data_IF_225159681409
#
_entry.id   IF_225159681409
#
_cell.length_a   1.000
_cell.length_b   1.000
_cell.length_c   1.000
_cell.angle_alpha   90.00
_cell.angle_beta   90.00
_cell.angle_gamma   90.00
#
_symmetry.space_group_name_H-M   'P 1'
#
loop_
_entity.id
_entity.type
_entity.pdbx_description
1 polymer ?
#
# COMPACT_ATOMS: atom_id res chain seq x y z
N UNK A 1 13.91 -3.68 12.50
CA UNK A 1 14.43 -2.21 12.11
C UNK A 1 15.86 -1.70 12.61
N UNK A 2 16.29 -0.29 11.57
CA UNK A 2 17.41 -0.54 11.86
C UNK A 2 17.59 1.26 12.36
N UNK A 3 16.68 2.13 12.32
CA UNK A 3 16.84 3.02 12.69
C UNK A 3 15.39 3.64 13.40
N UNK A 4 15.44 2.63 14.96
CA UNK A 4 14.54 2.93 15.50
C UNK A 4 13.99 4.24 16.07
N UNK A 5 14.71 5.17 16.34
CA UNK A 5 14.61 6.50 16.14
C UNK A 5 12.79 6.78 15.23
N UNK A 6 12.96 6.39 14.20
CA UNK A 6 12.02 7.10 13.25
C UNK A 6 11.14 5.84 12.85
N UNK A 7 10.52 5.01 13.61
CA UNK A 7 9.75 3.96 14.28
C UNK A 7 8.55 5.06 14.27
N UNK A 8 7.39 4.44 13.83
CA UNK A 8 6.24 5.05 14.36
C UNK A 8 4.60 3.97 14.60
N UNK A 9 4.64 4.62 15.72
CA UNK A 9 3.86 3.32 16.77
C UNK A 9 2.49 3.41 16.66
N UNK A 10 2.43 4.89 16.39
CA UNK A 10 0.80 5.41 16.89
C UNK A 10 0.02 5.23 15.75
N UNK A 11 -0.85 4.67 16.33
CA UNK A 11 -2.05 4.31 15.14
C UNK A 11 -2.68 5.15 14.34
N UNK A 12 -3.03 6.71 14.66
CA UNK A 12 -3.22 7.98 14.16
C UNK A 12 -2.20 8.56 13.07
N UNK A 13 -1.11 8.13 13.01
CA UNK A 13 -0.20 8.54 12.34
C UNK A 13 -0.40 7.54 11.05
N UNK A 14 -0.05 6.43 11.43
CA UNK A 14 -0.21 5.10 10.58
C UNK A 14 -1.63 5.26 9.69
N UNK A 15 -2.78 5.79 10.28
CA UNK A 15 -3.23 5.74 9.39
C UNK A 15 -3.63 6.94 9.20
N UNK A 16 -3.03 8.25 8.96
CA UNK A 16 -2.65 9.61 8.17
C UNK A 16 -1.56 8.92 6.47
N UNK A 17 -0.58 8.20 6.57
CA UNK A 17 0.11 7.57 5.87
C UNK A 17 -0.42 7.07 5.31
N UNK A 18 -1.34 6.23 5.32
CA UNK A 18 -2.40 5.28 4.99
C UNK A 18 -3.10 6.13 3.43
N UNK A 19 -3.65 6.87 4.30
CA UNK A 19 -4.60 7.84 3.73
C UNK A 19 -4.13 9.11 2.63
N UNK A 20 -3.07 9.70 3.40
CA UNK A 20 -1.77 10.45 2.34
C UNK A 20 -1.45 9.60 0.79
N UNK A 21 -0.95 8.26 0.92
CA UNK A 21 -0.24 7.10 0.14
C UNK A 21 -1.33 6.83 -1.25
N UNK A 22 -1.09 7.15 -1.96
CA UNK A 22 -2.15 7.00 -2.91
C UNK A 22 -1.54 5.78 -4.44
N UNK A 23 -0.46 5.63 -4.38
CA UNK A 23 0.37 4.30 -5.24
C UNK A 23 0.90 2.99 -3.96
N UNK A 24 0.79 2.21 -3.58
CA UNK A 24 1.90 1.11 -3.37
C UNK A 24 2.28 0.51 -4.45
N UNK A 25 3.56 -0.01 -4.12
CA UNK A 25 4.64 -0.69 -4.76
C UNK A 25 4.44 -2.07 -4.28
N UNK A 26 4.10 -2.82 -5.02
CA UNK A 26 3.95 -4.46 -4.36
C UNK A 26 5.20 -5.18 -5.19
N UNK A 27 5.31 -5.62 -3.99
CA UNK A 27 6.93 -6.58 -4.63
C UNK A 27 5.85 -8.20 -4.99
N UNK A 28 6.60 -8.88 -5.90
CA UNK A 28 6.12 -10.28 -6.10
C UNK A 28 7.60 -11.35 -6.36
N UNK A 29 7.24 -12.48 -6.43
CA UNK A 29 8.38 -13.11 -6.69
C UNK A 29 8.02 -14.22 -8.09
N UNK A 30 8.80 -14.37 -9.08
CA UNK A 30 8.52 -15.32 -9.89
C UNK A 30 9.65 -16.04 -10.10
N UNK A 31 9.65 -17.52 -9.41
CA UNK A 31 10.68 -18.04 -9.91
C UNK A 31 11.78 -18.00 -9.13
N UNK A 32 11.59 -17.28 -8.04
CA UNK A 32 13.05 -16.46 -7.99
C UNK A 32 13.47 -15.33 -8.25
N UNK A 33 12.79 -14.85 -9.26
CA UNK A 33 12.84 -13.31 -9.32
C UNK A 33 12.06 -11.77 -9.02
N UNK A 34 12.67 -11.53 -8.41
CA UNK A 34 11.86 -10.05 -7.84
C UNK A 34 11.26 -9.54 -9.02
N UNK A 35 9.50 -9.14 -9.16
CA UNK A 35 8.65 -8.32 -9.78
C UNK A 35 8.11 -7.21 -8.75
N UNK A 36 8.16 -6.18 -9.28
CA UNK A 36 7.34 -5.06 -8.87
C UNK A 36 6.43 -4.35 -9.65
N UNK A 37 5.38 -3.78 -8.97
CA UNK A 37 3.95 -3.49 -9.74
C UNK A 37 3.32 -1.89 -8.92
N UNK A 38 4.01 -0.58 -9.26
CA UNK A 38 2.95 0.48 -9.05
C UNK A 38 1.26 -0.07 -8.83
N UNK A 39 0.63 0.07 -7.94
CA UNK A 39 -0.63 0.13 -7.95
C UNK A 39 -1.62 0.74 -7.18
N UNK A 40 -2.97 1.57 -7.57
CA UNK A 40 -3.77 1.53 -6.65
C UNK A 40 -4.48 0.83 -5.45
N UNK A 41 -4.75 2.11 -3.83
CA UNK A 41 -5.03 1.06 -3.06
C UNK A 41 -6.42 1.58 -2.64
N UNK A 42 -7.15 0.84 -2.21
CA UNK A 42 -7.96 0.95 -0.43
C UNK A 42 -7.23 0.07 0.86
N UNK A 43 -7.69 0.55 1.71
CA UNK A 43 -7.42 -0.14 3.00
C UNK A 43 -8.86 -0.61 3.98
N UNK A 44 -8.71 -1.49 4.96
CA UNK A 44 -9.34 -1.62 6.10
C UNK A 44 -8.60 -1.77 7.19
N UNK A 45 -8.79 -1.14 8.05
CA UNK A 45 -8.22 -1.22 9.61
C UNK A 45 -8.86 -1.58 10.63
N UNK A 46 -8.72 -3.04 11.11
CA UNK A 46 -9.96 -3.52 11.92
C UNK A 46 -8.84 -3.95 13.41
N UNK A 47 -9.19 -3.44 14.04
CA UNK A 47 -7.93 -4.36 15.23
C UNK A 47 -6.77 -4.95 15.35
N UNK A 48 -6.01 -3.44 14.69
CA UNK A 48 -5.02 -3.12 14.23
C UNK A 48 -4.46 -4.20 13.33
N UNK A 49 -5.50 -5.18 12.28
CA UNK A 49 -5.49 -5.95 11.33
C UNK A 49 -5.81 -4.93 9.95
N UNK A 50 -3.96 -4.85 9.12
CA UNK A 50 -4.32 -3.93 7.86
C UNK A 50 -4.81 -4.98 7.01
N UNK A 51 -5.58 -4.77 5.90
CA UNK A 51 -6.41 -5.20 4.63
C UNK A 51 -5.76 -4.48 3.79
N UNK A 52 -5.46 -4.47 2.31
CA UNK A 52 -5.27 -3.88 1.22
C UNK A 52 -6.09 -4.62 0.62
N UNK A 53 -6.92 -3.50 -0.54
CA UNK A 53 -7.43 -4.37 -1.94
C UNK A 53 -7.63 -3.22 -2.95
N UNK A 54 -6.95 -4.30 -4.15
CA UNK A 54 -5.98 -3.54 -5.00
C UNK A 54 -7.24 -3.86 -6.25
N UNK A 55 -7.02 -3.62 -7.73
CA UNK A 55 -7.77 -4.08 -9.05
C UNK A 55 -6.89 -3.68 -9.62
N UNK A 56 -7.05 -4.64 -10.84
CA UNK A 56 -6.60 -4.52 -12.28
C UNK A 56 -7.33 -5.24 -13.28
N UNK A 57 -6.80 -5.25 -14.24
CA UNK A 57 -7.33 -6.07 -15.46
C UNK A 57 -7.71 -7.80 -15.22
N UNK A 58 -8.81 -7.99 -15.86
CA UNK A 58 -9.00 -9.33 -15.13
C UNK A 58 -8.01 -10.82 -16.04
N UNK A 59 -7.03 -10.68 -16.64
CA UNK A 59 -5.68 -11.17 -16.77
C UNK A 59 -4.09 -10.48 -17.02
N UNK A 60 -2.97 -10.91 -16.86
CA UNK A 60 -1.60 -10.50 -16.47
C UNK A 60 -1.04 -11.14 -15.52
N UNK A 61 0.62 -10.92 -16.29
CA UNK A 61 1.53 -11.32 -15.63
C UNK A 61 1.27 -11.56 -14.04
N UNK A 62 1.38 -10.34 -13.44
CA UNK A 62 1.24 -9.93 -11.83
C UNK A 62 0.17 -10.93 -11.30
N UNK A 63 -1.01 -11.42 -11.84
CA UNK A 63 -2.10 -12.32 -11.37
C UNK A 63 -1.58 -13.52 -11.90
N UNK A 64 -0.66 -14.14 -12.88
CA UNK A 64 -0.39 -15.56 -12.91
C UNK A 64 0.65 -15.66 -11.81
N UNK A 65 1.43 -14.84 -11.08
CA UNK A 65 2.94 -14.50 -10.25
C UNK A 65 2.06 -15.08 -9.07
N UNK A 66 0.74 -14.36 -8.66
CA UNK A 66 0.21 -14.47 -7.61
C UNK A 66 -0.52 -15.68 -7.34
N UNK A 67 -0.83 -16.02 -8.15
CA UNK A 67 -1.76 -17.81 -8.42
C UNK A 67 -0.70 -19.09 -7.80
N UNK A 68 0.78 -18.84 -8.65
CA UNK A 68 1.97 -19.57 -8.19
C UNK A 68 2.56 -19.53 -6.73
N UNK A 69 2.56 -18.10 -6.53
CA UNK A 69 3.04 -17.73 -5.30
C UNK A 69 2.32 -16.49 -4.84
N UNK A 70 1.40 -16.78 -4.02
CA UNK A 70 0.30 -15.75 -3.21
C UNK A 70 1.05 -14.61 -2.06
N UNK A 71 2.82 -15.04 -1.66
CA UNK A 71 3.40 -14.39 -0.90
C UNK A 71 3.70 -13.07 -1.45
N UNK A 72 4.06 -11.84 -0.67
CA UNK A 72 4.16 -10.55 -1.46
C UNK A 72 4.54 -9.84 -0.14
N UNK A 73 5.50 -8.52 -0.74
CA UNK A 73 6.16 -7.48 0.03
C UNK A 73 5.17 -6.44 -0.84
N UNK A 74 5.35 -5.07 0.43
CA UNK A 74 4.45 -3.96 -0.18
C UNK A 74 5.15 -3.01 0.17
N UNK A 75 5.73 -1.49 -0.05
CA UNK A 75 5.85 -0.36 0.22
C UNK A 75 4.58 0.81 -0.47
N UNK A 76 5.23 1.50 0.66
CA UNK A 76 4.20 3.19 0.54
C UNK A 76 4.88 4.15 0.76
N UNK A 77 4.89 5.18 0.27
CA UNK A 77 5.88 6.32 0.28
C UNK A 77 4.85 7.65 0.42
N UNK A 78 4.84 8.87 1.32
CA UNK A 78 4.28 10.00 1.03
C UNK A 78 5.21 11.05 1.90
N UNK A 79 4.99 12.57 2.02
CA UNK A 79 5.88 13.45 2.40
C UNK A 79 7.43 13.46 1.60
N UNK A 80 7.79 12.77 0.74
CA UNK A 80 8.68 12.89 0.06
C UNK A 80 9.40 14.58 -0.60
N UNK A 81 10.18 15.10 0.42
CA UNK A 81 11.07 16.43 0.02
C UNK A 81 12.22 16.29 0.71
N UNK A 82 13.07 16.78 -0.29
CA UNK A 82 14.63 16.93 -0.24
C UNK A 82 15.19 18.07 0.53
N UNK A 83 15.51 17.92 1.43
CA UNK A 83 15.73 19.21 2.17
C UNK A 83 17.86 19.39 1.83
N UNK A 84 18.08 20.69 2.37
CA UNK A 84 19.56 21.13 2.31
C UNK A 84 20.03 21.20 3.60
N UNK A 85 21.32 21.41 3.84
CA UNK A 85 22.55 21.40 4.72
C UNK A 85 23.27 22.13 4.24
N UNK A 86 24.23 22.73 5.17
CA UNK A 86 25.38 23.42 5.52
C UNK A 86 26.65 22.45 4.40
N UNK A 87 26.66 21.55 4.89
CA UNK A 87 27.64 20.71 4.07
C UNK A 87 26.98 18.91 3.65
N UNK A 88 27.47 18.31 2.74
CA UNK A 88 26.89 17.31 1.84
C UNK A 88 26.51 16.21 2.90
N UNK A 89 26.84 16.34 4.22
CA UNK A 89 26.43 14.63 5.14
C UNK A 89 24.90 15.67 5.29
N UNK A 90 24.91 17.01 5.93
CA UNK A 90 23.38 17.35 6.06
C UNK A 90 22.19 17.69 5.41
N UNK A 91 22.46 17.36 3.83
CA UNK A 91 21.51 17.35 3.15
C UNK A 91 20.66 15.89 2.80
N UNK A 92 19.28 15.78 2.80
CA UNK A 92 18.61 14.44 3.08
C UNK A 92 17.57 14.38 2.80
N UNK A 93 16.33 13.75 3.07
CA UNK A 93 15.12 13.22 2.47
C UNK A 93 14.13 13.05 3.40
N UNK A 94 12.94 13.56 4.11
CA UNK A 94 11.98 13.67 4.65
C UNK A 94 11.27 12.77 3.83
N UNK A 95 10.10 11.93 4.70
CA UNK A 95 9.55 10.71 4.23
C UNK A 95 8.94 10.26 5.46
N UNK A 96 7.49 9.74 4.94
CA UNK A 96 6.65 8.59 5.58
C UNK A 96 6.62 7.84 4.91
N UNK A 97 6.57 6.14 5.41
CA UNK A 97 6.64 5.06 4.49
C UNK A 97 5.92 4.01 5.83
N UNK A 98 5.41 2.90 4.66
CA UNK A 98 4.88 2.26 5.52
C UNK A 98 5.83 0.73 4.57
N UNK A 99 6.52 -0.36 4.73
CA UNK A 99 6.52 -1.78 4.47
C UNK A 99 5.99 -2.99 5.14
N UNK A 100 5.41 -4.06 4.27
CA UNK A 100 4.84 -4.78 5.14
C UNK A 100 4.63 -6.18 3.87
N UNK A 101 4.31 -7.47 4.83
CA UNK A 101 3.91 -8.41 4.35
C UNK A 101 2.94 -8.70 4.38
N UNK A 102 2.61 -9.87 3.27
CA UNK A 102 1.31 -10.89 3.22
C UNK A 102 1.02 -11.61 2.63
N UNK A 103 -0.32 -12.11 2.36
CA UNK A 103 -0.48 -12.86 1.07
C UNK A 103 -1.83 -12.28 0.32
N UNK A 104 -1.65 -12.38 -1.15
CA UNK A 104 -2.59 -11.97 -2.01
C UNK A 104 -3.43 -13.25 -2.16
N UNK A 105 -4.46 -12.69 -2.33
CA UNK A 105 -5.73 -13.72 -2.55
C UNK A 105 -6.68 -12.74 -3.59
N UNK A 106 -6.76 -13.36 -4.94
CA UNK A 106 -7.74 -13.39 -5.77
C UNK A 106 -9.27 -13.15 -5.68
N UNK A 107 -10.13 -12.13 -5.51
CA UNK A 107 -11.49 -12.07 -4.68
C UNK A 107 -11.93 -12.77 -6.11
N UNK A 108 -12.94 -14.01 -6.08
CA UNK A 108 -13.60 -14.58 -7.09
C UNK A 108 -15.45 -13.71 -6.69
N UNK A 109 -15.62 -13.85 -5.37
CA UNK A 109 -17.20 -13.31 -4.61
C UNK A 109 -17.26 -11.99 -5.28
N UNK A 110 -18.48 -11.74 -5.82
CA UNK A 110 -19.24 -10.53 -6.37
C UNK A 110 -19.36 -9.45 -5.21
N UNK A 111 -19.82 -9.90 -4.46
CA UNK A 111 -19.97 -8.65 -3.38
C UNK A 111 -19.05 -8.58 -2.63
N UNK A 112 -18.01 -9.34 -2.47
CA UNK A 112 -16.62 -8.91 -2.04
C UNK A 112 -16.15 -8.19 -2.61
N UNK A 113 -16.01 -7.80 -4.36
CA UNK A 113 -15.52 -7.47 -5.02
C UNK A 113 -15.95 -6.16 -5.21
N UNK A 114 -17.36 -5.92 -5.45
CA UNK A 114 -18.30 -4.70 -5.05
C UNK A 114 -17.48 -3.90 -3.62
N UNK A 115 -17.69 -4.28 -3.02
CA UNK A 115 -17.31 -4.21 -1.40
C UNK A 115 -15.53 -3.16 -1.42
N UNK A 116 -14.63 -4.51 -1.75
CA UNK A 116 -13.30 -3.53 -2.10
C UNK A 116 -13.05 -2.44 -3.18
N UNK A 117 -13.70 -2.61 -4.01
CA UNK A 117 -13.76 -1.22 -5.27
C UNK A 117 -14.07 -0.04 -4.58
N UNK A 118 -15.50 -0.17 -3.37
CA UNK A 118 -15.79 0.93 -2.94
C UNK A 118 -14.97 1.44 -1.32
N UNK A 119 -14.14 0.23 -0.66
CA UNK A 119 -13.02 0.69 0.25
C UNK A 119 -12.11 1.76 -0.82
N UNK A 120 -11.54 0.90 -1.76
CA UNK A 120 -10.61 1.49 -2.55
C UNK A 120 -10.66 2.95 -3.33
N UNK A 121 -12.14 3.22 -3.64
CA UNK A 121 -12.80 4.64 -4.13
C UNK A 121 -12.78 5.24 -3.10
N UNK A 122 -13.17 5.27 -1.86
CA UNK A 122 -13.04 5.88 -0.20
C UNK A 122 -11.90 6.14 -0.54
N UNK A 123 -11.11 5.28 0.03
CA UNK A 123 -9.33 5.63 0.01
C UNK A 123 -8.38 6.37 -1.14
N UNK A 124 -9.11 6.45 -1.96
CA UNK A 124 -8.51 7.10 -3.21
C UNK A 124 -9.46 8.31 -3.46
N UNK A 125 -10.28 8.81 -3.37
CA UNK A 125 -11.07 9.67 -3.47
C UNK A 125 -11.58 10.48 -2.31
N UNK A 126 -11.45 10.31 -1.32
CA UNK A 126 -12.53 10.60 0.02
C UNK A 126 -13.99 10.48 -0.53
N UNK A 127 -14.90 10.35 -1.46
CA UNK A 127 -16.39 10.13 -1.73
C UNK A 127 -16.74 8.04 -1.79
N UNK A 128 -18.00 8.08 -1.97
CA UNK A 128 -18.72 6.89 -1.55
C UNK A 128 -19.19 6.28 -3.18
N UNK A 129 -18.64 5.13 -3.57
CA UNK A 129 -19.06 4.63 -5.01
C UNK A 129 -20.07 3.40 -5.04
N UNK A 130 -20.97 3.00 -5.40
CA UNK A 130 -21.85 1.74 -5.63
C UNK A 130 -21.09 1.03 -6.89
N UNK A 131 -20.98 -0.40 -6.88
CA UNK A 131 -20.80 -0.72 -8.22
C UNK A 131 -21.76 -2.17 -8.75
N UNK A 132 -22.29 -1.85 -9.55
CA UNK A 132 -23.03 -3.64 -10.37
C UNK A 132 -21.88 -4.50 -10.55
N UNK A 133 -22.83 -5.49 -10.95
CA UNK A 133 -21.63 -6.89 -11.32
C UNK A 133 -21.33 -6.78 -12.58
N UNK A 134 -21.52 -5.70 -13.59
CA UNK A 134 -21.16 -5.53 -14.90
C UNK A 134 -19.53 -5.28 -14.53
N UNK A 135 -19.72 -3.65 -13.95
CA UNK A 135 -19.14 -2.83 -13.19
C UNK A 135 -17.70 -4.23 -12.54
N UNK A 136 -18.22 -4.91 -11.74
CA UNK A 136 -16.76 -5.92 -11.22
C UNK A 136 -16.42 -7.03 -12.10
N UNK A 137 -17.04 -7.40 -13.18
CA UNK A 137 -17.64 -8.58 -14.39
C UNK A 137 -15.88 -8.35 -14.95
N UNK A 138 -15.51 -6.57 -15.33
CA UNK A 138 -14.51 -6.29 -16.04
C UNK A 138 -12.65 -6.31 -15.54
N UNK A 139 -13.10 -6.38 -13.99
CA UNK A 139 -11.94 -6.04 -13.25
C UNK A 139 -11.34 -7.31 -12.15
N UNK A 140 -10.00 -7.34 -12.25
CA UNK A 140 -10.01 -8.28 -10.87
C UNK A 140 -9.67 -7.50 -9.74
N UNK A 141 -10.21 -7.84 -9.13
CA UNK A 141 -9.23 -7.58 -7.35
C UNK A 141 -8.91 -8.47 -6.54
N UNK A 142 -7.89 -7.83 -5.70
CA UNK A 142 -6.99 -8.53 -4.76
C UNK A 142 -6.62 -8.20 -3.53
N UNK A 143 -7.08 -8.59 -2.38
CA UNK A 143 -6.90 -8.60 -1.22
C UNK A 143 -5.84 -8.92 -0.89
N UNK A 144 -5.21 -7.99 0.31
CA UNK A 144 -3.77 -8.58 0.54
C UNK A 144 -4.64 -8.53 1.97
N UNK A 145 -4.00 -9.93 2.84
CA UNK A 145 -4.05 -10.08 4.21
C UNK A 145 -2.32 -9.73 4.40
N UNK A 146 -2.75 -8.39 5.14
CA UNK A 146 -1.07 -8.19 6.18
C UNK A 146 -0.87 -9.28 7.33
N UNK A 147 0.11 -9.94 6.84
CA UNK A 147 0.84 -10.73 8.11
C UNK A 147 1.81 -9.54 9.01
N UNK A 148 2.11 -8.60 8.80
CA UNK A 148 2.88 -7.54 9.58
C UNK A 148 3.41 -6.35 8.81
N UNK A 149 3.48 -5.25 9.49
CA UNK A 149 4.45 -3.96 8.71
C UNK A 149 5.13 -3.40 9.66
N UNK A 150 5.72 -2.27 9.19
CA UNK A 150 6.37 -1.35 10.11
C UNK A 150 6.32 -0.26 9.19
N UNK A 151 6.15 0.82 10.00
CA UNK A 151 6.12 2.47 9.76
C UNK A 151 7.33 3.41 9.87
N UNK A 152 7.36 4.11 9.32
CA UNK A 152 8.83 4.74 9.72
C UNK A 152 8.05 6.71 9.34
N UNK A 153 9.01 7.51 9.76
CA UNK A 153 8.53 8.64 9.55
C UNK A 153 10.32 9.61 9.64
N UNK A 154 10.75 9.99 8.77
CA UNK A 154 11.71 11.00 8.82
C UNK A 154 11.14 12.43 8.83
N UNK A 155 10.89 13.41 9.48
CA UNK A 155 10.35 14.84 9.15
C UNK A 155 11.92 15.44 8.70
N UNK A 156 10.85 16.51 8.67
CA UNK A 156 12.01 18.12 8.08
C UNK A 156 12.64 18.58 9.37
N UNK A 157 13.78 18.85 9.18
CA UNK A 157 14.46 19.60 10.29
C UNK A 157 13.61 20.61 11.09
N UNK A 158 13.81 20.63 11.89
CA UNK A 158 13.33 21.79 12.81
C UNK A 158 13.34 23.06 12.20
N UNK A 159 14.69 23.59 11.60
CA UNK A 159 15.05 24.93 10.90
C UNK A 159 14.27 24.89 9.50
N UNK A 160 14.07 24.14 9.07
CA UNK A 160 13.66 24.20 7.71
C UNK A 160 11.87 23.44 7.79
N UNK A 161 11.03 23.74 8.95
CA UNK A 161 9.67 24.05 9.17
C UNK A 161 8.84 24.87 9.06
#
# INVERSE_FOLDING_TARGET
>A
MTRREREVTDQKEIIRILDKCKVVHLGLVDEGQPYIVPMNYGYTMEKEQLTLYLHGATKGYKLDIMRANPKVCFEMECDVAPFEGEVACQYGTSYSSIIGRGNAEIVDDVEEKKRALSILMKTQTGKDFTFDDRMVSIVSVIKIHVSGYTAKCRPLPAALR
#
